data_IF_622068629407
#
_entry.id   IF_622068629407
#
_cell.length_a   1.000
_cell.length_b   1.000
_cell.length_c   1.000
_cell.angle_alpha   90.00
_cell.angle_beta   90.00
_cell.angle_gamma   90.00
#
_symmetry.space_group_name_H-M   'P 1'
#
loop_
_entity.id
_entity.type
_entity.pdbx_description
1 polymer ?
#
# COMPACT_ATOMS: atom_id res chain seq x y z
N UNK A 1 -0.40 13.91 6.40
CA UNK A 1 -0.37 14.55 5.17
C UNK A 1 0.77 14.99 4.03
N UNK A 2 1.59 15.29 4.93
CA UNK A 2 3.03 15.35 4.50
C UNK A 2 3.97 14.17 3.67
N UNK A 3 3.83 12.81 4.26
CA UNK A 3 4.08 11.77 3.66
C UNK A 3 3.45 11.61 2.42
N UNK A 4 2.07 11.31 2.53
CA UNK A 4 0.87 11.56 1.17
C UNK A 4 1.39 12.40 0.10
N UNK A 5 1.97 13.96 0.64
CA UNK A 5 2.59 14.68 -0.23
C UNK A 5 3.75 14.16 -0.86
N UNK A 6 4.99 13.85 -0.18
CA UNK A 6 6.25 13.66 -0.87
C UNK A 6 6.05 12.55 -1.95
N UNK A 7 5.08 11.38 -1.58
CA UNK A 7 4.99 9.92 -1.99
C UNK A 7 4.06 10.10 -3.92
N UNK A 8 3.38 11.57 -3.88
CA UNK A 8 3.14 11.88 -4.91
C UNK A 8 3.75 13.02 -5.65
N UNK A 9 4.42 13.51 -5.09
CA UNK A 9 5.62 14.58 -5.61
C UNK A 9 6.30 14.33 -6.97
N UNK A 10 6.16 14.70 -8.22
CA UNK A 10 6.80 14.31 -9.28
C UNK A 10 5.96 13.66 -10.15
N UNK A 11 4.96 12.57 -9.24
CA UNK A 11 4.24 11.71 -9.99
C UNK A 11 3.01 11.98 -10.85
N UNK A 12 2.52 13.64 -10.42
CA UNK A 12 1.34 13.68 -11.12
C UNK A 12 2.27 14.19 -12.70
N UNK A 13 2.93 15.33 -12.52
CA UNK A 13 3.68 15.84 -13.61
C UNK A 13 4.14 14.78 -14.36
N UNK A 14 4.43 13.46 -14.27
CA UNK A 14 4.74 12.57 -15.21
C UNK A 14 3.72 11.68 -15.49
N UNK A 15 2.49 12.05 -14.93
CA UNK A 15 0.97 10.73 -15.42
C UNK A 15 -0.38 11.81 -14.96
N UNK A 16 -0.39 12.64 -16.05
CA UNK A 16 -1.28 14.02 -16.25
C UNK A 16 -2.42 13.75 -16.19
N UNK A 17 -2.65 12.15 -17.47
CA UNK A 17 -3.92 11.52 -17.15
C UNK A 17 -4.33 10.56 -16.45
N UNK A 18 -3.94 10.61 -15.01
CA UNK A 18 -4.22 9.85 -14.00
C UNK A 18 -4.78 10.96 -13.05
N UNK A 19 -6.25 10.48 -12.90
CA UNK A 19 -6.15 11.41 -11.64
C UNK A 19 -6.13 11.07 -10.31
N UNK A 20 -6.37 11.91 -9.53
CA UNK A 20 -5.92 11.47 -7.94
C UNK A 20 -6.17 11.86 -7.26
N UNK A 21 -7.57 11.04 -6.53
CA UNK A 21 -7.92 11.43 -5.52
C UNK A 21 -7.02 11.25 -4.02
N UNK A 22 -7.33 12.20 -3.34
CA UNK A 22 -6.16 12.19 -2.08
C UNK A 22 -7.09 11.70 -0.63
N UNK A 23 -7.60 10.59 -0.06
CA UNK A 23 -8.83 10.19 1.10
C UNK A 23 -7.59 10.19 2.30
N UNK A 24 -7.85 10.87 3.11
CA UNK A 24 -7.32 10.46 4.91
C UNK A 24 -8.61 9.97 5.09
N UNK A 25 -8.21 8.71 6.19
CA UNK A 25 -9.09 8.18 6.20
C UNK A 25 -8.45 8.05 7.97
N UNK A 26 -9.62 8.56 9.38
CA UNK A 26 -8.71 8.19 10.96
C UNK A 26 -9.79 6.99 11.47
N UNK A 27 -8.85 5.62 11.72
CA UNK A 27 -8.92 4.39 12.19
C UNK A 27 -8.15 3.47 11.61
N UNK A 28 -8.48 2.31 11.77
CA UNK A 28 -7.79 1.35 11.25
C UNK A 28 -7.28 0.81 9.90
N UNK A 29 -6.49 1.37 9.73
CA UNK A 29 -6.00 0.72 8.19
C UNK A 29 -6.31 -0.43 7.50
N UNK A 30 -7.03 -1.34 8.00
CA UNK A 30 -7.75 -3.17 7.34
C UNK A 30 -8.87 -2.58 7.36
N UNK A 31 -9.45 -2.25 8.15
CA UNK A 31 -10.67 -1.89 8.14
C UNK A 31 -11.48 -0.78 6.71
N UNK A 32 -10.12 0.19 6.70
CA UNK A 32 -10.34 1.57 5.83
C UNK A 32 -10.15 0.78 4.18
N UNK A 33 -9.28 0.01 3.99
CA UNK A 33 -8.30 -0.59 3.03
C UNK A 33 -9.58 -1.54 2.30
N UNK A 34 -10.37 -2.52 3.65
CA UNK A 34 -11.34 -3.90 2.68
C UNK A 34 -12.62 -2.86 2.40
N UNK A 35 -13.03 -1.88 3.03
CA UNK A 35 -14.16 -0.78 2.43
C UNK A 35 -14.09 -0.47 1.39
N UNK A 36 -12.52 -0.09 1.03
CA UNK A 36 -12.45 0.77 -0.30
C UNK A 36 -11.96 -0.19 -1.44
N UNK A 37 -11.67 -1.73 -0.81
CA UNK A 37 -11.63 -2.52 -2.06
C UNK A 37 -13.45 -2.62 -2.80
N UNK A 38 -14.09 -2.79 -2.10
CA UNK A 38 -15.85 -2.73 -2.63
C UNK A 38 -16.04 -1.53 -3.49
N UNK A 39 -15.29 -0.86 -4.04
CA UNK A 39 -15.10 0.43 -4.91
C UNK A 39 -14.13 0.36 -5.80
N UNK A 40 -13.20 -0.04 -5.72
CA UNK A 40 -11.77 -0.49 -6.80
C UNK A 40 -11.66 -1.55 -7.52
N UNK A 41 -11.19 -1.23 -9.03
CA UNK A 41 -10.74 -2.24 -9.50
C UNK A 41 -9.58 -3.28 -9.27
N UNK A 42 -8.81 -2.61 -8.68
CA UNK A 42 -7.57 -3.08 -8.28
C UNK A 42 -7.18 -2.48 -6.86
N UNK A 43 -6.49 -3.11 -5.50
CA UNK A 43 -5.80 -2.47 -4.59
C UNK A 43 -4.49 -2.80 -3.98
N UNK A 44 -3.34 -1.59 -4.36
CA UNK A 44 -2.00 -1.78 -4.56
C UNK A 44 -1.62 -1.87 -3.23
N UNK A 45 -0.91 -2.71 -2.27
CA UNK A 45 0.07 -2.43 -0.95
C UNK A 45 1.08 -2.30 -0.87
N UNK A 46 2.04 -2.07 -0.25
CA UNK A 46 3.03 -2.54 0.04
C UNK A 46 3.29 -3.73 0.74
N UNK A 47 4.30 -4.96 0.62
CA UNK A 47 4.64 -5.95 1.60
C UNK A 47 4.55 -5.88 3.33
N UNK A 48 5.25 -4.50 3.54
CA UNK A 48 5.28 -4.16 4.49
C UNK A 48 5.15 -2.77 4.82
N UNK A 49 4.83 -1.82 5.73
CA UNK A 49 4.73 -1.37 6.83
C UNK A 49 5.83 -0.60 6.91
N UNK A 50 5.44 1.06 7.92
CA UNK A 50 6.00 1.55 9.08
C UNK A 50 6.99 0.72 9.78
N UNK A 51 6.15 -0.33 10.20
CA UNK A 51 6.69 -1.22 11.18
C UNK A 51 6.83 -2.50 11.19
N UNK A 52 7.18 -3.16 12.02
CA UNK A 52 7.41 -4.85 11.43
C UNK A 52 8.46 -5.76 12.35
N UNK A 53 8.51 -7.20 12.77
CA UNK A 53 9.36 -7.68 12.92
C UNK A 53 10.60 -8.46 11.64
N UNK A 54 12.05 -7.81 12.10
CA UNK A 54 12.45 -8.38 11.16
C UNK A 54 12.50 -9.91 10.60
N UNK A 55 12.14 -10.64 9.59
CA UNK A 55 11.95 -11.79 9.00
C UNK A 55 10.30 -12.07 8.32
N UNK A 56 9.54 -10.91 8.90
CA UNK A 56 8.63 -11.46 8.56
C UNK A 56 8.04 -10.85 6.77
N UNK A 57 7.17 -12.05 6.06
CA UNK A 57 7.48 -11.60 4.28
C UNK A 57 6.18 -10.60 4.01
N UNK A 58 5.08 -10.30 5.02
CA UNK A 58 4.17 -9.85 4.62
C UNK A 58 3.63 -9.07 6.43
N UNK A 59 3.76 -7.49 6.07
CA UNK A 59 3.03 -6.58 7.35
C UNK A 59 1.34 -6.83 7.54
N UNK A 60 0.92 -6.74 8.47
CA UNK A 60 -0.25 -7.18 8.95
C UNK A 60 -1.71 -6.55 8.36
N UNK A 61 -1.37 -5.70 7.77
CA UNK A 61 -2.61 -4.82 6.86
C UNK A 61 -2.83 -5.94 5.81
N UNK A 62 -1.17 -6.20 4.74
CA UNK A 62 -1.44 -6.77 3.74
C UNK A 62 -2.20 -8.00 3.45
N UNK A 63 -1.71 -8.82 5.14
CA UNK A 63 -2.38 -9.69 5.47
C UNK A 63 -3.92 -9.90 5.46
N UNK A 64 -4.46 -8.97 6.44
CA UNK A 64 -5.89 -8.61 6.08
C UNK A 64 -6.57 -8.55 5.23
N UNK A 65 -5.98 -7.51 3.95
CA UNK A 65 -6.59 -7.38 2.92
C UNK A 65 -6.19 -8.16 1.85
N UNK A 66 -5.63 -9.06 1.91
CA UNK A 66 -5.65 -10.37 1.35
C UNK A 66 -6.39 -11.07 1.80
N UNK A 67 -7.27 -11.06 2.61
CA UNK A 67 -8.05 -12.31 3.39
C UNK A 67 -9.70 -11.54 3.01
N UNK A 68 -9.34 -10.67 2.88
CA UNK A 68 -10.89 -10.01 2.93
C UNK A 68 -11.07 -9.15 1.81
N UNK A 69 -10.16 -8.48 0.91
CA UNK A 69 -10.67 -7.41 -0.09
C UNK A 69 -11.45 -8.40 -1.10
N UNK A 70 -12.41 -7.67 -1.41
CA UNK A 70 -13.41 -7.58 -2.29
C UNK A 70 -12.75 -7.25 -3.89
N UNK A 71 -11.92 -6.71 -4.45
CA UNK A 71 -11.44 -6.54 -5.44
C UNK A 71 -9.79 -7.57 -5.59
N UNK A 72 -9.07 -7.39 -6.50
CA UNK A 72 -7.57 -8.26 -7.04
C UNK A 72 -7.34 -7.15 -6.00
N UNK A 73 -5.99 -7.98 -5.35
CA UNK A 73 -5.08 -7.33 -4.48
C UNK A 73 -3.46 -7.50 -5.10
N UNK A 74 -2.41 -6.82 -5.31
CA UNK A 74 -1.45 -6.39 -5.59
C UNK A 74 -0.54 -6.16 -4.74
N UNK A 75 0.84 -6.82 -4.15
CA UNK A 75 1.54 -6.96 -3.28
C UNK A 75 2.67 -6.62 -3.99
N UNK A 76 3.05 -5.05 -3.62
CA UNK A 76 4.20 -4.49 -4.35
C UNK A 76 5.57 -4.57 -3.12
N UNK A 77 6.78 -5.46 -3.73
CA UNK A 77 8.00 -5.88 -2.81
C UNK A 77 9.31 -4.81 -3.36
N UNK A 78 9.40 -3.79 -2.36
CA UNK A 78 10.85 -3.34 -2.41
C UNK A 78 11.85 -4.45 -2.76
N UNK A 79 12.46 -4.02 -4.28
CA UNK A 79 13.56 -5.06 -4.53
C UNK A 79 14.68 -3.73 -4.03
N UNK A 80 15.66 -4.44 -2.73
CA UNK A 80 16.66 -3.59 -2.27
C UNK A 80 16.60 -3.46 -1.41
N UNK A 81 16.87 -5.08 -0.24
CA UNK A 81 17.80 -5.59 1.09
C UNK A 81 18.53 -6.67 -0.09
N UNK A 82 19.36 -7.23 -0.15
CA UNK A 82 19.55 -8.11 -0.72
C UNK A 82 21.54 -8.04 0.25
N UNK A 83 21.58 -7.96 1.60
CA UNK A 83 22.39 -7.71 2.81
C UNK A 83 22.98 -9.60 2.18
N UNK A 84 24.36 -9.61 1.60
CA UNK A 84 25.54 -10.08 1.97
C UNK A 84 25.15 -11.02 3.01
N UNK A 85 25.56 -12.44 2.35
CA UNK A 85 25.42 -13.52 2.95
C UNK A 85 26.04 -14.48 2.25
N UNK A 86 27.80 -13.88 1.84
CA UNK A 86 28.75 -15.00 1.31
C UNK A 86 29.93 -14.34 2.19
#
# INVERSE_FOLDING_TARGET
>A
RRLLAEALAGRQEQYPQVPVDHVLVKGDAREALIEASGRAGLLVLGARGHGGFAGLLLGSVSQAVLHHATCPVTVARHFGDRRDDV
#
